data_IF_389506767057
#
_entry.id   IF_389506767057
#
_cell.length_a   1.000
_cell.length_b   1.000
_cell.length_c   1.000
_cell.angle_alpha   90.00
_cell.angle_beta   90.00
_cell.angle_gamma   90.00
#
_symmetry.space_group_name_H-M   'P 1'
#
loop_
_entity.id
_entity.type
_entity.pdbx_description
1 polymer ?
#
# COMPACT_ATOMS: atom_id res chain seq x y z
N UNK A 1 -12.12 19.86 11.22
CA UNK A 1 -12.65 18.78 11.01
C UNK A 1 -11.57 17.37 10.37
N UNK A 2 -11.96 16.45 10.09
CA UNK A 2 -11.08 15.30 9.64
C UNK A 2 -11.03 14.90 8.70
N UNK A 3 -9.94 14.72 8.16
CA UNK A 3 -9.34 14.77 6.62
C UNK A 3 -8.86 13.33 6.43
N UNK A 4 -8.89 12.65 5.54
CA UNK A 4 -8.10 11.41 5.09
C UNK A 4 -7.79 11.79 3.75
N UNK A 5 -6.24 11.48 3.64
CA UNK A 5 -5.55 12.06 2.07
C UNK A 5 -4.32 10.81 1.84
N UNK A 6 -4.56 10.40 0.70
CA UNK A 6 -3.99 9.13 0.59
C UNK A 6 -3.41 9.28 -0.90
N UNK A 7 -2.45 8.45 -1.27
CA UNK A 7 -2.18 8.05 -2.36
C UNK A 7 -1.85 7.10 -2.57
N UNK A 8 -2.15 6.24 -4.07
CA UNK A 8 -1.65 4.72 -4.12
C UNK A 8 -1.09 4.32 -3.47
N UNK A 9 -0.47 3.10 -2.67
CA UNK A 9 0.51 2.46 -2.13
C UNK A 9 1.74 1.87 -3.52
N UNK A 10 3.11 1.63 -3.25
CA UNK A 10 3.53 1.32 -3.87
C UNK A 10 3.49 0.16 -3.88
N UNK A 11 3.99 -0.61 -5.25
CA UNK A 11 4.40 -2.20 -5.08
C UNK A 11 6.11 -2.13 -5.02
N UNK A 12 6.25 -2.95 -3.87
CA UNK A 12 7.89 -2.63 -3.29
C UNK A 12 8.41 -3.65 -4.37
N UNK A 13 8.44 -3.68 -5.66
CA UNK A 13 8.98 -4.20 -6.74
C UNK A 13 10.23 -3.70 -7.45
N UNK A 14 11.29 -4.01 -7.90
CA UNK A 14 12.79 -3.68 -8.26
C UNK A 14 13.53 -2.79 -7.36
N UNK A 15 14.02 -1.75 -7.99
CA UNK A 15 15.09 -1.04 -7.50
C UNK A 15 14.74 0.29 -6.28
N UNK A 16 13.57 0.34 -6.11
CA UNK A 16 12.80 1.25 -5.06
C UNK A 16 12.21 2.52 -6.13
N UNK A 17 12.14 3.64 -5.66
CA UNK A 17 10.83 4.12 -5.88
C UNK A 17 11.83 5.42 -7.41
N UNK A 18 10.41 5.41 -8.28
CA UNK A 18 11.12 6.55 -9.02
C UNK A 18 10.40 7.40 -9.24
N UNK A 19 10.60 8.77 -10.21
CA UNK A 19 10.22 10.29 -10.33
C UNK A 19 8.41 10.00 -10.53
N UNK A 20 8.02 9.32 -11.08
CA UNK A 20 6.52 8.72 -10.83
C UNK A 20 5.70 8.67 -9.70
N UNK A 21 6.23 7.83 -8.81
CA UNK A 21 5.90 8.15 -7.38
C UNK A 21 6.05 9.47 -6.97
N UNK A 22 6.98 9.98 -6.89
CA UNK A 22 7.15 11.38 -5.69
C UNK A 22 6.18 12.49 -6.27
N UNK A 23 5.95 12.26 -7.94
CA UNK A 23 4.55 13.36 -8.42
C UNK A 23 3.04 13.58 -7.32
N UNK A 24 3.10 12.02 -7.08
CA UNK A 24 1.94 11.69 -6.32
C UNK A 24 1.91 12.52 -4.80
N UNK A 25 3.06 11.71 -3.99
CA UNK A 25 3.53 11.57 -3.00
C UNK A 25 3.71 13.00 -2.26
N UNK A 26 4.36 14.25 -3.02
CA UNK A 26 4.71 15.14 -2.64
C UNK A 26 3.13 16.21 -2.65
N UNK A 27 2.24 15.82 -4.04
CA UNK A 27 1.31 16.60 -3.81
C UNK A 27 0.28 16.06 -3.31
N UNK A 28 -0.39 14.78 -2.25
CA UNK A 28 -0.54 14.64 -1.41
C UNK A 28 0.01 15.42 0.33
N UNK A 29 1.02 15.21 0.09
CA UNK A 29 2.05 15.70 1.51
C UNK A 29 2.00 17.15 1.38
N UNK A 30 1.74 18.13 0.77
CA UNK A 30 1.74 19.59 0.58
C UNK A 30 0.56 19.80 0.85
N UNK A 31 -0.65 19.09 0.23
CA UNK A 31 -2.06 19.28 0.71
C UNK A 31 -2.68 19.16 2.34
N UNK A 32 -1.90 17.70 2.51
CA UNK A 32 -1.79 17.33 4.03
C UNK A 32 -1.40 18.57 5.17
N UNK A 33 -0.29 18.66 4.85
CA UNK A 33 0.64 19.80 5.45
C UNK A 33 -0.39 21.15 5.47
N UNK A 34 -1.17 21.42 3.97
CA UNK A 34 -2.00 22.58 4.48
C UNK A 34 -2.76 22.56 5.35
N UNK A 35 -3.67 21.39 5.11
CA UNK A 35 -4.92 21.40 5.96
C UNK A 35 -4.16 21.37 7.48
N UNK A 36 -3.56 20.85 8.09
CA UNK A 36 -2.82 20.75 9.38
C UNK A 36 -2.45 22.36 9.70
N UNK A 37 -2.10 23.01 8.54
CA UNK A 37 -1.71 24.56 9.20
C UNK A 37 -3.05 25.24 9.09
N UNK A 38 -3.86 24.77 8.82
CA UNK A 38 -5.42 25.24 8.88
C UNK A 38 -5.79 24.98 9.84
N UNK A 39 -5.72 24.22 10.85
CA UNK A 39 -6.06 23.52 12.12
C UNK A 39 -6.87 22.42 12.19
N UNK A 40 -6.72 21.50 10.86
CA UNK A 40 -7.27 20.44 10.60
C UNK A 40 -6.73 19.34 11.55
N UNK A 41 -7.62 18.25 11.61
CA UNK A 41 -7.03 16.46 11.97
C UNK A 41 -6.74 16.06 10.70
N UNK A 42 -5.80 15.57 10.80
CA UNK A 42 -5.21 15.19 8.64
C UNK A 42 -4.70 14.06 9.00
N UNK A 43 -4.84 12.38 8.72
CA UNK A 43 -4.42 11.14 8.29
C UNK A 43 -3.86 11.08 7.43
N UNK A 44 -2.87 10.75 6.99
CA UNK A 44 -1.67 10.74 5.71
C UNK A 44 -1.13 9.17 6.06
N UNK A 45 -1.94 8.09 5.67
CA UNK A 45 -1.22 6.91 5.83
C UNK A 45 -0.79 6.44 4.70
N UNK A 46 0.88 6.06 4.45
CA UNK A 46 1.34 5.00 3.72
C UNK A 46 1.27 3.51 4.07
N UNK A 47 1.74 3.11 2.65
CA UNK A 47 1.67 1.07 2.82
C UNK A 47 2.20 0.69 1.86
N UNK A 48 2.24 -0.41 1.27
CA UNK A 48 3.18 -1.40 0.60
C UNK A 48 1.97 -1.93 -0.04
N UNK A 49 1.57 -2.39 -1.64
CA UNK A 49 0.69 -2.98 -2.08
C UNK A 49 1.97 -4.29 -2.96
N UNK A 50 2.24 -5.11 -1.73
CA UNK A 50 3.06 -6.44 -2.00
C UNK A 50 2.45 -7.62 -1.97
N UNK A 51 1.60 -8.05 -1.66
CA UNK A 51 0.56 -9.52 -2.04
C UNK A 51 0.36 -9.65 -3.52
N UNK A 52 0.94 -9.82 -4.93
CA UNK A 52 1.14 -10.04 -5.90
C UNK A 52 2.01 -10.29 -6.90
N UNK A 53 1.45 -10.73 -8.23
CA UNK A 53 2.55 -11.15 -8.78
C UNK A 53 3.34 -10.23 -9.40
N UNK A 54 3.86 -8.73 -8.93
CA UNK A 54 5.00 -8.21 -9.37
C UNK A 54 6.34 -8.48 -8.48
N UNK A 55 5.56 -8.91 -7.14
CA UNK A 55 6.49 -8.98 -6.30
C UNK A 55 7.49 -10.37 -6.29
N UNK A 56 6.55 -11.64 -6.86
CA UNK A 56 6.46 -12.69 -7.11
C UNK A 56 7.92 -12.97 -8.57
N UNK A 57 7.11 -12.21 -9.60
CA UNK A 57 8.41 -12.49 -10.57
C UNK A 57 9.54 -11.66 -10.58
N UNK A 58 9.33 -10.69 -9.42
CA UNK A 58 11.04 -10.00 -8.96
C UNK A 58 11.55 -11.13 -8.39
N UNK A 59 11.01 -11.62 -7.44
CA UNK A 59 11.77 -12.76 -6.31
C UNK A 59 12.17 -14.02 -7.19
N UNK A 60 11.60 -14.42 -8.25
CA UNK A 60 12.33 -15.63 -9.18
C UNK A 60 13.17 -14.65 -9.83
N UNK A 61 13.05 -14.01 -10.43
CA UNK A 61 13.61 -12.91 -11.34
C UNK A 61 15.43 -13.22 -10.53
N UNK A 62 14.92 -12.50 -9.03
CA UNK A 62 16.32 -12.85 -8.42
C UNK A 62 17.22 -13.87 -7.53
N UNK A 63 16.47 -14.76 -7.91
CA UNK A 63 16.29 -16.37 -7.39
C UNK A 63 16.43 -16.50 -5.65
N UNK A 64 15.45 -15.33 -4.93
CA UNK A 64 15.26 -15.50 -3.40
C UNK A 64 13.82 -15.48 -3.22
N UNK A 65 13.80 -15.86 -2.00
CA UNK A 65 12.21 -16.15 -1.45
C UNK A 65 11.35 -14.29 -1.49
N UNK A 66 10.10 -14.52 -2.35
CA UNK A 66 9.44 -13.62 -2.54
C UNK A 66 9.13 -12.77 -0.71
N UNK A 67 9.38 -13.36 0.29
CA UNK A 67 9.49 -12.58 1.48
C UNK A 67 10.30 -12.07 1.78
N UNK A 68 11.68 -12.22 1.73
CA UNK A 68 13.16 -11.35 1.38
C UNK A 68 13.16 -10.97 1.14
N UNK A 69 12.91 -10.68 -0.29
CA UNK A 69 12.61 -10.11 -1.28
C UNK A 69 11.52 -8.17 -0.79
N UNK A 70 10.64 -8.63 -0.58
CA UNK A 70 9.62 -8.07 0.11
C UNK A 70 10.00 -6.80 1.24
N UNK A 71 10.79 -7.36 1.78
CA UNK A 71 11.09 -6.82 3.44
C UNK A 71 12.05 -5.95 2.82
N UNK A 72 13.26 -6.33 2.32
CA UNK A 72 14.38 -5.58 1.47
C UNK A 72 13.90 -4.30 0.36
N UNK A 73 12.46 -4.72 0.03
CA UNK A 73 12.36 -3.61 -1.21
C UNK A 73 11.61 -2.69 -0.22
N UNK A 74 10.67 -3.10 0.83
CA UNK A 74 9.82 -1.70 1.60
C UNK A 74 10.94 -0.85 2.40
N UNK A 75 11.97 -1.30 2.98
CA UNK A 75 12.96 -0.75 3.46
C UNK A 75 14.01 0.28 2.92
N UNK A 76 14.12 -0.31 1.72
CA UNK A 76 14.43 0.99 0.52
C UNK A 76 13.89 1.80 0.20
N UNK A 77 12.48 1.50 0.16
CA UNK A 77 11.47 2.49 -0.20
C UNK A 77 11.24 3.60 0.84
N UNK A 78 10.83 2.76 2.48
CA UNK A 78 10.76 3.83 3.39
C UNK A 78 12.29 4.68 3.43
N UNK A 79 13.38 4.38 3.40
CA UNK A 79 14.53 4.90 3.60
C UNK A 79 14.72 6.00 2.38
N UNK A 80 13.86 5.98 1.17
CA UNK A 80 13.90 6.97 0.13
C UNK A 80 12.78 7.88 0.22
N UNK A 81 11.50 7.27 1.02
CA UNK A 81 10.73 8.20 1.44
C UNK A 81 11.06 9.33 2.39
N UNK A 82 11.34 8.73 3.49
CA UNK A 82 12.02 9.38 4.39
C UNK A 82 12.87 10.58 3.80
N UNK A 83 13.75 10.28 3.18
CA UNK A 83 15.13 11.41 3.04
C UNK A 83 14.20 12.86 1.85
N UNK A 84 12.42 12.40 1.99
CA UNK A 84 12.31 13.21 0.79
C UNK A 84 11.41 14.26 2.03
N UNK A 85 10.94 13.91 3.25
CA UNK A 85 10.84 14.45 4.51
C UNK A 85 9.39 14.44 4.62
N UNK A 86 8.60 13.66 3.91
CA UNK A 86 7.14 13.27 3.74
C UNK A 86 6.30 13.19 5.04
N UNK A 87 5.03 13.81 5.49
CA UNK A 87 4.74 14.06 6.74
C UNK A 87 3.78 12.68 6.55
N UNK A 88 3.78 11.49 6.76
CA UNK A 88 2.96 10.03 6.56
C UNK A 88 2.67 9.41 8.34
N UNK A 89 2.17 9.09 8.19
CA UNK A 89 1.23 8.81 9.52
C UNK A 89 1.57 6.87 9.48
N UNK A 90 3.36 6.73 9.67
CA UNK A 90 3.85 5.42 9.92
C UNK A 90 3.87 4.59 10.47
N UNK A 91 2.60 4.86 11.79
CA UNK A 91 2.02 3.75 12.81
C UNK A 91 1.14 3.64 12.20
N UNK A 92 0.52 3.66 11.38
CA UNK A 92 -0.75 3.55 10.25
C UNK A 92 -0.02 3.07 9.11
N UNK A 93 0.91 1.90 9.25
CA UNK A 93 1.49 1.53 7.96
C UNK A 93 0.14 0.06 7.68
N UNK A 94 0.21 0.16 6.43
CA UNK A 94 0.11 -1.15 5.50
C UNK A 94 1.00 -1.59 4.81
N UNK A 95 1.26 -3.41 5.26
CA UNK A 95 1.48 -4.33 4.04
C UNK A 95 0.64 -5.25 3.84
N UNK A 96 0.49 -5.35 2.71
CA UNK A 96 -0.76 -6.40 1.92
C UNK A 96 0.17 -7.68 1.92
N UNK A 97 0.94 -8.24 2.15
CA UNK A 97 1.64 -9.41 2.12
C UNK A 97 1.64 -9.87 3.19
N UNK A 98 1.46 -8.71 4.52
CA UNK A 98 1.21 -9.48 5.86
C UNK A 98 -0.12 -9.95 6.31
N UNK A 99 0.38 -11.14 7.16
CA UNK A 99 -0.77 -12.39 7.66
C UNK A 99 -1.62 -11.95 8.12
N UNK A 100 -1.61 -11.22 8.79
CA UNK A 100 -3.09 -10.38 9.54
C UNK A 100 -3.71 -9.53 8.36
N UNK A 101 -3.06 -9.16 7.44
CA UNK A 101 -3.74 -8.29 6.36
C UNK A 101 -4.25 -9.03 5.21
N UNK A 102 -3.71 -9.90 4.80
CA UNK A 102 -4.23 -11.00 3.84
C UNK A 102 -5.03 -12.21 4.08
N UNK A 103 -5.39 -12.57 5.03
CA UNK A 103 -6.17 -13.26 5.80
C UNK A 103 -7.57 -13.02 5.08
N UNK A 104 -7.91 -11.81 5.32
CA UNK A 104 -9.13 -11.20 5.17
C UNK A 104 -9.17 -11.01 4.03
N UNK A 105 -8.70 -10.70 2.60
CA UNK A 105 -8.33 -11.16 1.23
C UNK A 105 -8.39 -12.76 1.11
N UNK A 106 -8.12 -13.46 1.94
CA UNK A 106 -8.39 -15.11 1.35
C UNK A 106 -9.61 -15.57 2.01
N UNK A 107 -10.27 -14.82 3.07
CA UNK A 107 -11.68 -14.64 3.17
C UNK A 107 -12.31 -14.34 2.55
N UNK A 108 -12.52 -13.25 1.89
CA UNK A 108 -13.46 -12.82 0.80
C UNK A 108 -13.25 -13.62 -0.10
N UNK A 109 -12.34 -14.12 -0.50
CA UNK A 109 -12.48 -15.21 -1.82
C UNK A 109 -13.14 -16.21 -1.65
N UNK A 110 -13.02 -16.87 -0.50
CA UNK A 110 -13.75 -18.01 0.05
C UNK A 110 -15.00 -17.91 0.02
N UNK A 111 -15.71 -16.65 0.41
CA UNK A 111 -17.04 -16.41 0.53
C UNK A 111 -17.52 -16.04 -1.23
N UNK A 112 -16.76 -15.44 -1.64
CA UNK A 112 -17.00 -15.47 -3.19
C UNK A 112 -17.11 -16.80 -3.73
N UNK A 113 -15.89 -17.78 -3.67
CA UNK A 113 -15.84 -19.41 -4.62
C UNK A 113 -17.04 -20.11 -3.91
N UNK A 114 -17.28 -20.14 -2.61
CA UNK A 114 -18.73 -21.08 -2.01
C UNK A 114 -20.22 -20.30 -2.39
N UNK A 115 -20.04 -19.05 -3.03
CA UNK A 115 -21.36 -18.31 -3.27
C UNK A 115 -21.03 -18.74 -4.85
N UNK A 116 -22.64 -18.31 -5.56
CA UNK A 116 -22.63 -17.99 -6.76
C UNK A 116 -24.15 -16.87 -7.10
N UNK A 117 -24.16 -16.23 -7.72
CA UNK A 117 -25.11 -15.03 -8.15
C UNK A 117 -26.54 -15.48 -8.46
N UNK A 118 -27.48 -15.65 -8.14
CA UNK A 118 -28.45 -16.02 -8.98
C UNK A 118 -29.53 -14.80 -9.85
N UNK A 119 -29.40 -14.57 -10.63
CA UNK A 119 -30.06 -13.65 -11.46
C UNK A 119 -31.75 -13.29 -10.81
N UNK A 120 -32.12 -14.54 -11.04
CA UNK A 120 -33.57 -14.78 -11.03
C UNK A 120 -34.01 -14.13 -9.81
N UNK A 121 -33.99 -14.21 -8.23
CA UNK A 121 -33.53 -13.57 -7.49
C UNK A 121 -33.36 -12.52 -6.86
N UNK A 122 -31.96 -12.32 -7.67
CA UNK A 122 -31.27 -11.05 -7.41
C UNK A 122 -30.21 -11.00 -6.29
N UNK A 123 -30.10 -12.32 -5.37
CA UNK A 123 -29.05 -13.04 -4.32
C UNK A 123 -28.28 -13.49 -4.63
N UNK A 124 -27.07 -13.70 -3.93
CA UNK A 124 -26.09 -14.82 -3.98
C UNK A 124 -26.33 -15.63 -2.62
#
# INVERSE_FOLDING_TARGET
MKFYIMDMFPYPSGNGLHVGHTVGYIGTDVYARYMKLKGNEVFHPMGFDSFGLPTEQYAIKTGKAPEVVTEENIKRFKTQLNSLDLDFNWEAEVVTSDPNYFKWTQWIFLELYNSWFNPETNKA
#
